data_IF_911914259558
#
_entry.id   IF_911914259558
#
_cell.length_a   1.000
_cell.length_b   1.000
_cell.length_c   1.000
_cell.angle_alpha   90.00
_cell.angle_beta   90.00
_cell.angle_gamma   90.00
#
_symmetry.space_group_name_H-M   'P 1'
#
loop_
_entity.id
_entity.type
_entity.pdbx_description
1 polymer ?
#
# COMPACT_ATOMS: atom_id res chain seq x y z
N UNK A 1 -67.40 -60.29 55.66
CA UNK A 1 -66.62 -61.85 55.96
C UNK A 1 -65.44 -62.15 55.02
N UNK A 2 -64.07 -61.85 55.71
CA UNK A 2 -63.08 -62.84 55.55
C UNK A 2 -61.88 -61.43 54.47
N UNK A 3 -60.61 -61.23 54.87
CA UNK A 3 -59.62 -61.91 55.37
C UNK A 3 -58.62 -60.89 55.33
N UNK A 4 -57.99 -61.04 55.83
CA UNK A 4 -55.98 -60.33 55.61
C UNK A 4 -55.69 -59.62 55.34
N UNK A 5 -54.56 -58.51 55.69
CA UNK A 5 -53.79 -58.62 57.09
C UNK A 5 -52.63 -57.74 56.23
N UNK A 6 -51.94 -57.55 57.42
CA UNK A 6 -50.28 -57.53 58.10
C UNK A 6 -50.11 -56.56 57.35
N UNK A 7 -48.75 -55.88 58.04
CA UNK A 7 -47.74 -55.13 57.60
C UNK A 7 -47.32 -54.00 57.44
N UNK A 8 -46.93 -53.04 57.99
CA UNK A 8 -45.56 -52.40 58.78
C UNK A 8 -45.26 -50.88 58.90
N UNK A 9 -44.69 -50.95 59.53
CA UNK A 9 -44.13 -49.10 59.51
C UNK A 9 -43.11 -49.12 58.75
N UNK A 10 -42.12 -48.49 57.98
CA UNK A 10 -41.27 -48.50 57.56
C UNK A 10 -41.11 -47.06 57.29
N UNK A 11 -39.88 -46.05 57.97
CA UNK A 11 -39.56 -44.56 57.95
C UNK A 11 -38.73 -44.79 56.85
N UNK A 12 -38.75 -44.23 55.42
CA UNK A 12 -38.08 -43.84 54.88
C UNK A 12 -36.91 -42.37 53.80
N UNK A 13 -36.22 -42.21 55.13
CA UNK A 13 -35.54 -41.69 54.83
C UNK A 13 -34.29 -41.94 53.50
N UNK A 14 -34.42 -41.24 52.18
CA UNK A 14 -33.57 -41.37 51.24
C UNK A 14 -33.84 -40.29 50.02
N UNK A 15 -33.14 -39.38 49.69
CA UNK A 15 -31.99 -39.97 49.39
C UNK A 15 -31.95 -38.37 48.31
N UNK A 16 -31.53 -37.02 48.95
CA UNK A 16 -31.58 -36.34 47.25
C UNK A 16 -30.21 -36.42 46.93
N UNK A 17 -30.36 -37.48 45.39
CA UNK A 17 -29.21 -37.57 44.85
C UNK A 17 -28.67 -36.39 43.80
N UNK A 18 -27.71 -35.51 44.13
CA UNK A 18 -26.68 -34.77 43.69
C UNK A 18 -26.49 -35.46 42.16
N UNK A 19 -27.00 -35.09 41.47
CA UNK A 19 -26.62 -35.29 39.86
C UNK A 19 -25.18 -34.47 39.74
N UNK A 20 -24.30 -35.21 39.66
CA UNK A 20 -22.99 -35.14 38.70
C UNK A 20 -23.31 -34.56 37.51
N UNK A 21 -23.33 -33.52 37.38
CA UNK A 21 -23.36 -33.11 35.85
C UNK A 21 -21.82 -33.49 35.09
N UNK A 22 -22.00 -34.11 33.87
CA UNK A 22 -21.17 -34.41 33.45
C UNK A 22 -19.84 -33.47 32.90
N UNK A 23 -19.25 -33.57 33.05
CA UNK A 23 -18.01 -32.89 32.49
C UNK A 23 -17.95 -32.28 31.55
N UNK A 24 -18.17 -30.98 31.47
CA UNK A 24 -18.25 -30.10 29.96
C UNK A 24 -17.04 -31.03 29.12
N UNK A 25 -17.13 -30.05 27.86
CA UNK A 25 -15.76 -31.14 27.33
C UNK A 25 -14.91 -30.02 27.17
N UNK A 26 -13.86 -30.30 26.91
CA UNK A 26 -12.53 -29.66 26.86
C UNK A 26 -12.70 -28.24 25.30
N UNK A 27 -12.78 -27.57 25.99
CA UNK A 27 -13.04 -26.27 25.30
C UNK A 27 -11.63 -26.45 23.90
N UNK A 28 -12.58 -25.51 22.47
CA UNK A 28 -11.71 -25.49 21.63
C UNK A 28 -10.37 -24.89 21.74
N UNK A 29 -9.12 -26.21 21.74
CA UNK A 29 -7.99 -25.30 21.40
C UNK A 29 -7.69 -24.42 20.34
N UNK A 30 -7.56 -22.78 20.48
CA UNK A 30 -7.42 -22.05 20.09
C UNK A 30 -6.37 -22.33 19.03
N UNK A 31 -6.28 -22.43 17.91
CA UNK A 31 -5.26 -22.62 16.33
C UNK A 31 -4.65 -21.74 16.67
N UNK A 32 -3.35 -21.07 17.09
CA UNK A 32 -2.67 -19.38 16.69
C UNK A 32 -2.95 -19.31 15.25
N UNK A 33 -4.07 -18.68 15.38
CA UNK A 33 -4.08 -17.40 13.85
C UNK A 33 -2.68 -16.66 13.56
N UNK A 34 -1.71 -17.12 12.74
CA UNK A 34 -0.43 -15.93 12.40
C UNK A 34 -1.22 -14.91 11.37
N UNK A 35 -1.56 -13.80 11.47
CA UNK A 35 -1.75 -13.06 11.38
C UNK A 35 -0.35 -12.78 10.35
N UNK A 36 0.12 -12.68 8.82
CA UNK A 36 0.98 -12.52 8.66
C UNK A 36 0.57 -10.91 7.85
N UNK A 37 1.05 -9.63 9.05
CA UNK A 37 0.80 -8.84 8.28
C UNK A 37 1.73 -8.09 7.27
N UNK A 38 0.47 -8.24 6.07
CA UNK A 38 1.06 -7.60 4.83
C UNK A 38 1.07 -6.06 4.89
N UNK A 39 2.04 -5.42 5.39
CA UNK A 39 2.01 -4.12 5.01
C UNK A 39 1.59 -3.38 3.81
N UNK A 40 0.62 -3.37 3.86
CA UNK A 40 0.40 -1.83 2.70
C UNK A 40 -0.02 -0.65 3.01
N UNK A 41 1.70 -0.28 2.13
CA UNK A 41 1.57 1.20 2.69
C UNK A 41 1.49 2.06 1.55
N UNK A 42 0.18 2.98 1.90
CA UNK A 42 -0.86 3.88 1.08
C UNK A 42 0.08 5.04 0.95
N UNK A 43 1.01 5.52 -0.34
CA UNK A 43 1.83 6.23 -0.54
C UNK A 43 1.16 7.13 -1.39
N UNK A 44 1.42 8.65 -0.48
CA UNK A 44 0.39 9.80 -1.20
C UNK A 44 0.91 10.19 -2.19
N UNK A 45 0.45 10.34 -3.44
CA UNK A 45 0.69 10.81 -4.57
C UNK A 45 0.51 12.36 -4.91
N UNK A 46 1.76 13.31 -4.75
CA UNK A 46 1.63 14.96 -5.11
C UNK A 46 1.59 15.05 -6.31
N UNK A 47 0.70 15.91 -7.09
CA UNK A 47 0.76 16.39 -8.24
C UNK A 47 1.87 17.13 -8.79
N UNK A 48 1.98 16.93 -9.89
CA UNK A 48 3.48 17.57 -10.76
C UNK A 48 3.81 19.20 -10.21
N UNK A 49 4.87 19.80 -10.09
CA UNK A 49 4.96 21.09 -9.31
C UNK A 49 3.64 22.01 -9.65
N UNK A 50 3.39 22.90 -9.01
CA UNK A 50 2.68 23.99 -9.02
C UNK A 50 3.02 25.17 -10.08
N UNK A 51 2.27 26.20 -10.90
CA UNK A 51 2.90 27.07 -11.73
C UNK A 51 3.54 28.07 -10.72
N UNK A 52 4.96 28.34 -11.42
CA UNK A 52 6.12 29.44 -10.92
C UNK A 52 6.50 29.05 -9.78
N UNK A 53 6.88 27.68 -9.29
CA UNK A 53 8.04 26.63 -8.93
C UNK A 53 9.44 26.55 -9.65
N UNK A 54 10.52 26.96 -9.13
CA UNK A 54 11.95 27.03 -9.90
C UNK A 54 11.77 25.27 -10.37
N UNK A 55 11.96 25.46 -12.06
CA UNK A 55 12.38 23.62 -11.78
C UNK A 55 13.64 22.94 -11.29
N UNK A 56 13.35 22.59 -10.05
CA UNK A 56 14.69 21.65 -9.78
C UNK A 56 15.02 20.26 -10.62
N UNK A 57 16.42 20.40 -11.22
CA UNK A 57 16.78 19.33 -12.35
C UNK A 57 17.53 18.30 -11.20
N UNK A 58 17.14 17.37 -11.58
CA UNK A 58 18.13 15.94 -10.64
C UNK A 58 19.13 15.22 -11.47
N UNK A 59 19.76 14.85 -11.40
CA UNK A 59 20.45 13.98 -12.20
C UNK A 59 20.48 12.89 -11.47
N UNK A 60 20.46 11.14 -12.23
CA UNK A 60 20.29 10.15 -11.62
C UNK A 60 21.51 9.97 -11.08
N UNK A 61 21.44 9.15 -10.31
CA UNK A 61 22.71 8.60 -10.02
C UNK A 61 22.08 7.17 -9.79
N UNK A 62 23.07 5.68 -9.70
CA UNK A 62 22.68 4.42 -9.21
C UNK A 62 22.05 4.58 -7.80
N UNK A 63 20.99 4.06 -7.24
CA UNK A 63 20.77 3.87 -6.21
C UNK A 63 21.26 2.11 -5.71
N UNK A 64 20.85 2.12 -4.45
CA UNK A 64 20.95 0.59 -3.78
C UNK A 64 19.91 -0.30 -4.37
N UNK A 65 20.37 -1.38 -4.34
CA UNK A 65 19.80 -2.78 -5.07
C UNK A 65 18.21 -2.82 -3.82
N UNK A 66 18.16 -2.43 -2.42
CA UNK A 66 17.05 -2.58 -1.65
C UNK A 66 17.31 -1.03 -0.99
N UNK A 67 15.58 -0.75 -0.45
CA UNK A 67 15.47 0.48 -0.02
C UNK A 67 14.76 0.03 1.50
N UNK A 68 14.78 0.28 2.52
CA UNK A 68 14.40 0.15 3.67
C UNK A 68 12.44 0.60 3.86
N UNK A 69 11.35 -0.10 3.58
CA UNK A 69 10.09 0.00 3.65
C UNK A 69 9.74 1.50 4.34
N UNK A 70 10.49 1.12 5.86
CA UNK A 70 10.04 2.53 6.78
C UNK A 70 10.42 3.78 6.38
N UNK A 71 11.68 3.61 5.68
CA UNK A 71 12.51 5.06 4.88
C UNK A 71 11.45 6.06 4.56
N UNK A 72 10.28 4.98 3.66
CA UNK A 72 9.33 5.92 2.40
C UNK A 72 8.57 6.32 3.48
N UNK A 73 8.37 7.63 2.73
CA UNK A 73 7.70 8.54 3.71
C UNK A 73 6.27 9.31 2.86
N UNK A 74 7.14 9.31 1.09
CA UNK A 74 5.95 9.52 -0.10
C UNK A 74 6.27 9.38 -0.85
N UNK A 75 5.40 9.74 -2.48
CA UNK A 75 5.99 8.94 -3.46
C UNK A 75 5.12 10.00 -4.64
N UNK A 76 5.93 10.49 -5.49
CA UNK A 76 5.56 10.70 -7.03
C UNK A 76 5.09 10.82 -7.86
N UNK A 77 4.42 10.52 -8.71
CA UNK A 77 4.72 10.24 -10.29
C UNK A 77 5.53 11.10 -10.96
N UNK A 78 6.78 10.58 -11.43
CA UNK A 78 7.47 11.06 -12.58
C UNK A 78 7.68 10.78 -13.87
N UNK A 79 7.19 10.00 -14.10
CA UNK A 79 6.75 9.68 -15.72
C UNK A 79 6.06 8.66 -15.92
N UNK A 80 5.80 7.92 -17.12
CA UNK A 80 5.22 6.57 -17.62
C UNK A 80 5.29 5.32 -16.95
N UNK A 81 7.04 4.65 -16.73
CA UNK A 81 7.20 3.81 -15.92
C UNK A 81 8.50 4.39 -15.01
N UNK A 82 8.11 5.59 -14.08
CA UNK A 82 8.82 5.59 -13.44
C UNK A 82 7.86 6.57 -12.32
N UNK A 83 8.88 6.08 -11.08
CA UNK A 83 7.94 7.00 -9.57
C UNK A 83 9.18 7.47 -9.07
N UNK A 84 9.28 8.36 -7.91
CA UNK A 84 10.15 8.66 -7.22
C UNK A 84 9.73 8.56 -5.60
N UNK A 85 10.06 7.83 -5.31
CA UNK A 85 10.14 7.48 -3.41
C UNK A 85 10.53 8.86 -2.66
N UNK A 86 9.72 9.46 -1.89
CA UNK A 86 10.26 10.67 -1.14
C UNK A 86 10.78 9.61 0.40
N UNK A 87 12.01 10.04 0.77
CA UNK A 87 12.56 9.37 1.68
C UNK A 87 12.44 10.56 3.08
N UNK A 88 12.19 9.78 4.66
CA UNK A 88 11.96 10.78 5.73
C UNK A 88 13.66 11.13 5.72
N UNK A 89 14.57 10.78 5.01
CA UNK A 89 15.79 11.55 5.21
C UNK A 89 15.61 12.98 4.19
N UNK A 90 15.10 13.34 3.77
CA UNK A 90 14.83 14.18 2.33
C UNK A 90 15.30 13.77 1.19
N UNK A 91 15.92 12.67 1.29
CA UNK A 91 16.56 12.17 0.31
C UNK A 91 15.40 11.76 -0.98
N UNK A 92 15.51 11.91 -2.43
CA UNK A 92 14.05 11.03 -3.38
C UNK A 92 14.48 9.91 -4.16
N UNK A 93 14.36 9.23 -4.43
CA UNK A 93 14.63 8.04 -5.00
C UNK A 93 13.94 7.81 -6.27
N UNK A 94 14.40 7.57 -7.47
CA UNK A 94 13.38 7.21 -8.70
C UNK A 94 13.68 5.73 -8.88
N UNK A 95 12.51 5.33 -8.77
CA UNK A 95 12.24 3.78 -9.06
C UNK A 95 12.00 3.46 -10.60
N UNK A 96 12.64 2.83 -10.73
CA UNK A 96 12.10 2.21 -12.63
C UNK A 96 11.61 1.06 -12.71
N UNK A 97 10.44 0.81 -13.18
CA UNK A 97 9.98 -0.54 -13.62
C UNK A 97 10.11 -1.47 -14.78
N UNK A 98 10.28 -2.41 -14.84
CA UNK A 98 10.04 -3.14 -16.21
C UNK A 98 9.22 -3.00 -17.03
N UNK A 99 9.85 -2.82 -18.81
CA UNK A 99 9.13 -2.73 -19.61
C UNK A 99 7.94 -3.40 -19.95
N UNK A 100 7.36 -4.36 -18.82
CA UNK A 100 6.29 -5.26 -19.10
C UNK A 100 5.02 -4.34 -18.02
N UNK A 101 5.51 -3.26 -17.92
CA UNK A 101 4.71 -2.25 -17.17
C UNK A 101 4.14 -0.93 -18.18
N UNK A 102 2.81 -1.44 -18.79
CA UNK A 102 2.18 -0.21 -19.08
C UNK A 102 1.98 1.06 -18.09
N UNK A 103 1.87 1.83 -18.45
CA UNK A 103 2.05 3.53 -18.36
C UNK A 103 1.13 2.83 -16.81
N UNK A 104 1.86 3.34 -15.60
CA UNK A 104 1.46 3.28 -14.24
C UNK A 104 0.77 4.70 -14.05
N UNK A 105 -0.90 4.43 -14.64
CA UNK A 105 -1.76 5.35 -14.32
C UNK A 105 -2.14 5.28 -12.54
N UNK A 106 -1.38 5.19 -11.75
CA UNK A 106 -1.64 5.83 -10.65
C UNK A 106 -2.35 6.75 -10.31
N UNK A 107 -3.53 6.47 -10.22
CA UNK A 107 -4.69 7.99 -10.11
C UNK A 107 -4.51 7.77 -8.73
N UNK A 108 -4.08 8.87 -8.27
CA UNK A 108 -3.52 9.07 -6.55
C UNK A 108 -2.77 8.21 -5.94
N UNK A 109 -2.33 6.97 -5.69
CA UNK A 109 -1.87 6.39 -5.55
C UNK A 109 -1.21 4.12 -5.58
N UNK A 110 -0.77 3.90 -5.12
CA UNK A 110 -0.52 3.17 -4.60
C UNK A 110 -0.46 1.94 -4.03
N UNK A 111 0.19 0.76 -3.88
CA UNK A 111 0.40 -0.28 -3.37
C UNK A 111 1.12 -1.10 -3.28
N UNK A 112 2.64 -0.70 -2.24
CA UNK A 112 3.82 -1.18 -2.12
C UNK A 112 2.92 -2.84 -1.00
N UNK A 113 4.09 -4.26 -1.44
CA UNK A 113 3.92 -5.24 -0.61
C UNK A 113 4.74 -5.80 -1.13
N UNK A 114 6.09 -5.26 0.30
CA UNK A 114 7.79 -5.68 0.29
C UNK A 114 6.92 -7.33 0.90
N UNK A 115 8.29 -8.07 0.47
CA UNK A 115 8.43 -9.18 0.96
C UNK A 115 8.99 -9.32 2.50
N UNK A 116 9.49 -8.41 2.47
CA UNK A 116 10.39 -7.89 4.09
C UNK A 116 10.26 -6.94 4.72
N UNK A 117 11.12 -6.09 5.17
CA UNK A 117 11.10 -4.90 5.82
C UNK A 117 12.15 -3.74 4.69
N UNK A 118 12.15 -4.44 3.54
CA UNK A 118 13.04 -3.75 2.33
C UNK A 118 12.14 -3.95 1.21
N UNK A 119 12.17 -2.73 0.28
CA UNK A 119 12.05 -2.96 -1.02
C UNK A 119 13.00 -3.24 -1.88
N UNK A 120 13.45 -4.49 -2.75
CA UNK A 120 14.08 -4.60 -3.64
C UNK A 120 14.46 -4.71 -5.06
N UNK A 121 15.08 -4.44 -5.94
CA UNK A 121 15.03 -4.50 -7.34
C UNK A 121 15.04 -5.89 -7.31
N UNK A 122 14.36 -5.81 -8.82
CA UNK A 122 13.97 -7.21 -9.29
C UNK A 122 13.27 -8.86 -8.72
N UNK A 123 13.04 -7.86 -7.62
CA UNK A 123 12.08 -8.77 -6.51
C UNK A 123 10.93 -8.46 -6.05
N UNK A 124 10.66 -7.34 -5.44
CA UNK A 124 9.45 -6.99 -5.19
C UNK A 124 8.42 -6.10 -6.37
N UNK A 125 7.41 -6.28 -6.40
CA UNK A 125 6.00 -5.46 -6.98
C UNK A 125 5.21 -4.66 -6.84
N UNK A 126 5.08 -3.65 -7.40
CA UNK A 126 3.91 -2.55 -7.10
C UNK A 126 3.20 -3.09 -7.54
N UNK A 127 1.49 -2.52 -7.02
CA UNK A 127 0.19 -2.92 -7.62
C UNK A 127 -0.29 -1.96 -7.68
N UNK A 128 -0.76 -1.68 -9.14
CA UNK A 128 -1.95 -0.69 -8.97
C UNK A 128 -3.19 -1.00 -8.37
N UNK A 129 -3.89 0.46 -8.34
CA UNK A 129 -5.49 0.00 -8.08
C UNK A 129 -6.27 -0.59 -9.18
N UNK A 130 -5.78 -0.49 -10.35
CA UNK A 130 -6.32 -1.23 -11.60
C UNK A 130 -6.23 -2.44 -11.66
N UNK A 131 -5.39 -3.17 -10.43
CA UNK A 131 -5.02 -4.77 -10.53
C UNK A 131 -3.76 -5.17 -11.73
N UNK A 132 -2.96 -3.90 -12.23
CA UNK A 132 -1.27 -4.20 -12.49
C UNK A 132 -1.06 -4.41 -11.76
N UNK A 133 0.21 -5.12 -11.91
CA UNK A 133 1.60 -5.61 -10.89
C UNK A 133 2.85 -5.05 -12.43
N UNK A 134 3.31 -4.47 -11.24
CA UNK A 134 4.69 -4.20 -12.12
C UNK A 134 5.79 -4.14 -11.32
N UNK A 135 6.91 -4.84 -11.56
CA UNK A 135 8.35 -5.82 -11.26
C UNK A 135 9.40 -4.08 -11.23
N UNK A 136 9.77 -4.05 -10.11
CA UNK A 136 10.96 -2.93 -9.81
C UNK A 136 12.28 -3.31 -10.24
N UNK A 137 12.39 -2.41 -11.77
CA UNK A 137 13.90 -2.95 -12.53
C UNK A 137 15.15 -2.24 -11.49
N UNK A 138 14.80 -1.02 -10.95
CA UNK A 138 15.76 -0.15 -10.88
C UNK A 138 15.72 0.66 -9.55
N UNK A 139 16.48 1.11 -8.48
CA UNK A 139 16.78 2.25 -8.16
C UNK A 139 17.66 2.89 -8.08
N UNK A 140 17.36 4.67 -8.71
CA UNK A 140 18.21 6.05 -9.05
C UNK A 140 18.09 6.78 -8.06
N UNK A 141 19.22 7.37 -7.24
CA UNK A 141 19.08 8.70 -6.27
C UNK A 141 19.53 9.65 -7.16
N UNK A 142 18.09 10.43 -6.83
CA UNK A 142 17.85 11.98 -7.57
C UNK A 142 18.47 12.78 -6.81
N UNK A 143 19.88 13.49 -7.09
CA UNK A 143 20.43 14.15 -6.40
C UNK A 143 20.16 15.65 -7.24
N UNK A 144 19.27 16.62 -6.36
CA UNK A 144 19.08 17.87 -6.84
C UNK A 144 20.01 18.43 -6.94
N UNK A 145 19.89 19.12 -8.37
CA UNK A 145 20.94 20.33 -8.54
C UNK A 145 20.24 21.91 -8.53
N UNK A 146 20.85 22.73 -8.03
CA UNK A 146 19.97 24.26 -7.89
C UNK A 146 19.92 24.10 -9.30
N UNK A 147 19.10 24.74 -9.85
CA UNK A 147 18.92 25.54 -11.04
C UNK A 147 19.89 26.67 -11.37
N UNK A 148 20.89 26.69 -11.46
CA UNK A 148 22.32 28.14 -11.88
C UNK A 148 20.93 28.73 -12.53
N UNK A 149 20.72 30.24 -12.46
CA UNK A 149 19.76 31.18 -12.70
C UNK A 149 19.63 30.49 -14.36
N UNK A 150 19.36 30.23 -14.54
CA UNK A 150 18.45 29.83 -16.30
C UNK A 150 17.90 30.52 -17.07
N UNK A 151 18.51 31.76 -17.61
CA UNK A 151 17.56 32.99 -18.12
C UNK A 151 16.12 32.14 -18.69
N UNK A 152 15.40 33.39 -18.56
CA UNK A 152 13.57 33.00 -18.43
C UNK A 152 13.96 32.33 -20.14
N UNK A 153 12.78 31.35 -20.03
CA UNK A 153 12.29 30.76 -21.71
C UNK A 153 11.18 31.31 -21.52
N UNK A 154 11.23 32.98 -21.79
CA UNK A 154 10.02 33.86 -22.20
C UNK A 154 10.65 34.53 -23.82
N UNK A 155 10.92 33.84 -24.41
CA UNK A 155 10.24 34.03 -26.37
C UNK A 155 9.58 33.06 -27.01
N UNK A 156 8.16 32.93 -26.24
CA UNK A 156 6.94 32.52 -26.94
C UNK A 156 6.38 33.79 -27.18
N UNK A 157 6.84 34.13 -28.92
CA UNK A 157 6.19 34.73 -29.90
C UNK A 157 5.20 33.73 -30.34
N UNK A 158 3.71 34.28 -29.42
CA UNK A 158 2.59 33.69 -29.94
C UNK A 158 2.39 34.44 -31.43
N UNK A 159 2.48 33.53 -32.64
CA UNK A 159 1.72 33.87 -34.20
C UNK A 159 0.48 34.51 -33.40
N UNK A 160 0.15 35.55 -33.80
CA UNK A 160 -1.28 36.50 -33.97
C UNK A 160 -1.56 35.75 -35.04
N UNK A 161 -2.44 35.18 -34.92
CA UNK A 161 -3.67 34.63 -36.02
C UNK A 161 -4.77 35.81 -36.30
N UNK A 162 -4.03 36.38 -37.32
CA UNK A 162 -5.18 37.17 -38.05
C UNK A 162 -5.82 36.42 -39.00
N UNK A 163 -7.46 36.40 -38.01
CA UNK A 163 -8.28 35.78 -38.88
C UNK A 163 -9.08 36.80 -40.00
N UNK A 164 -8.59 35.42 -41.07
CA UNK A 164 -9.01 36.45 -42.57
C UNK A 164 -10.39 35.80 -42.92
N UNK A 165 -11.21 36.81 -42.20
CA UNK A 165 -12.87 36.55 -42.36
C UNK A 165 -12.87 35.69 -44.26
N UNK A 166 -13.74 34.66 -44.70
CA UNK A 166 -14.29 34.57 -45.65
C UNK A 166 -15.06 35.71 -46.06
N UNK A 167 -15.12 36.82 -47.33
CA UNK A 167 -16.16 37.13 -47.32
C UNK A 167 -17.14 36.16 -48.47
N UNK A 168 -18.65 35.87 -47.91
CA UNK A 168 -19.36 35.43 -48.60
C UNK A 168 -19.62 36.27 -50.18
N UNK A 169 -19.32 36.17 -51.24
CA UNK A 169 -20.78 36.98 -51.89
C UNK A 169 -20.79 35.61 -52.75
#
# INVERSE_FOLDING_TARGET
MFMTGLSALLLSTLGVQQAETPPDPPAPKVRRVIVRGQLVVRVPVRPRSLPGSTPVYYNLRDGPRCLSSRQIAGAAISGQRSVDFLLSDRRRMRVEMSSDCPSLDFYGGFYLQPTDDRLCANRDVIRTRMGGSCKIEKFHLLEARAARKSEPAQNLTFPTFTGRSPHVV
#
